data_IF_320101980843
#
_entry.id   IF_320101980843
#
_cell.length_a   1.000
_cell.length_b   1.000
_cell.length_c   1.000
_cell.angle_alpha   90.00
_cell.angle_beta   90.00
_cell.angle_gamma   90.00
#
_symmetry.space_group_name_H-M   'P 1'
#
loop_
_entity.id
_entity.type
_entity.pdbx_description
1 polymer ?
#
# COMPACT_ATOMS: atom_id res chain seq x y z
N UNK A 1 50.00 -9.42 26.37
CA UNK A 1 48.61 -8.39 26.07
C UNK A 1 47.11 -9.18 26.89
N UNK A 2 47.10 -7.89 27.65
CA UNK A 2 46.16 -8.38 28.93
C UNK A 2 44.55 -8.88 28.42
N UNK A 3 44.19 -9.40 29.01
CA UNK A 3 42.54 -9.40 28.89
C UNK A 3 41.67 -8.10 28.50
N UNK A 4 42.16 -7.06 30.00
CA UNK A 4 41.43 -6.12 29.75
C UNK A 4 41.37 -5.61 28.51
N UNK A 5 42.12 -5.26 27.42
CA UNK A 5 41.98 -4.53 26.34
C UNK A 5 41.00 -5.33 25.07
N UNK A 6 40.77 -6.10 25.22
CA UNK A 6 39.55 -6.94 24.24
C UNK A 6 37.99 -6.74 24.71
N UNK A 7 37.71 -6.13 26.48
CA UNK A 7 37.14 -5.64 26.64
C UNK A 7 36.14 -4.62 26.82
N UNK A 8 37.33 -4.45 26.44
CA UNK A 8 37.00 -2.81 26.27
C UNK A 8 36.35 -2.44 24.83
N UNK A 9 37.43 -2.90 23.74
CA UNK A 9 36.74 -2.76 22.68
C UNK A 9 35.41 -3.36 21.75
N UNK A 10 35.12 -4.27 22.56
CA UNK A 10 33.49 -5.12 22.65
C UNK A 10 32.33 -4.19 23.31
N UNK A 11 32.74 -3.70 24.43
CA UNK A 11 31.68 -2.59 25.26
C UNK A 11 32.18 -1.49 23.91
N UNK A 12 32.85 -0.64 23.18
CA UNK A 12 32.93 0.34 22.61
C UNK A 12 31.73 0.13 21.29
N UNK A 13 32.24 -0.81 20.69
CA UNK A 13 30.76 -1.46 19.72
C UNK A 13 29.74 -1.85 19.87
N UNK A 14 29.61 -2.61 21.13
CA UNK A 14 27.82 -2.39 21.60
C UNK A 14 27.61 -1.32 22.01
N UNK A 15 28.31 -0.04 22.81
CA UNK A 15 28.04 1.29 22.89
C UNK A 15 27.18 2.13 21.58
N UNK A 16 28.56 1.98 20.37
CA UNK A 16 28.44 2.44 19.48
C UNK A 16 27.15 1.55 18.79
N UNK A 17 26.60 0.70 18.82
CA UNK A 17 25.77 0.19 18.57
C UNK A 17 23.86 0.44 18.83
N UNK A 18 24.25 0.61 20.39
CA UNK A 18 22.76 1.13 20.96
C UNK A 18 23.00 2.76 21.19
N UNK A 19 23.77 3.41 20.75
CA UNK A 19 23.92 4.73 19.91
C UNK A 19 23.11 5.43 19.01
N UNK A 20 22.95 4.48 18.22
CA UNK A 20 22.43 4.49 16.68
C UNK A 20 20.95 4.06 16.73
N UNK A 21 20.32 3.50 17.92
CA UNK A 21 19.37 3.32 18.37
C UNK A 21 18.33 4.25 19.02
N UNK A 22 18.96 4.97 19.55
CA UNK A 22 18.28 6.77 19.70
C UNK A 22 18.08 7.58 18.71
N UNK A 23 17.25 7.01 17.59
CA UNK A 23 17.34 7.78 16.49
C UNK A 23 15.90 8.64 16.50
N UNK A 24 15.58 9.90 17.51
CA UNK A 24 14.38 11.04 17.50
C UNK A 24 13.57 10.22 16.57
N UNK A 25 12.54 10.17 17.68
CA UNK A 25 11.14 9.74 17.25
C UNK A 25 10.49 11.46 17.94
N UNK A 26 10.57 12.17 16.82
CA UNK A 26 9.75 12.99 16.52
C UNK A 26 8.42 13.18 15.91
N UNK A 27 7.48 13.16 17.22
CA UNK A 27 5.82 12.51 16.07
C UNK A 27 5.32 13.72 15.55
N UNK A 28 5.25 13.88 14.24
CA UNK A 28 4.45 14.82 13.54
C UNK A 28 3.29 14.70 14.35
N UNK A 29 2.82 15.83 14.52
CA UNK A 29 1.54 16.09 15.39
C UNK A 29 0.51 16.10 14.09
N UNK A 30 -0.97 15.33 13.88
CA UNK A 30 -1.77 15.41 13.24
C UNK A 30 -3.06 15.86 14.04
N UNK A 31 -4.12 16.89 13.33
CA UNK A 31 -5.09 17.70 13.61
C UNK A 31 -6.44 16.52 13.35
N UNK A 32 -5.91 15.32 13.43
CA UNK A 32 -7.79 14.65 13.19
C UNK A 32 -7.44 13.25 14.17
N UNK A 33 -8.41 12.28 14.01
CA UNK A 33 -8.60 11.28 14.41
C UNK A 33 -7.55 10.26 13.84
N UNK A 34 -7.20 9.45 14.44
CA UNK A 34 -5.87 8.66 14.16
C UNK A 34 -5.95 6.87 14.46
N UNK A 35 -7.04 6.65 14.72
CA UNK A 35 -7.66 5.63 15.09
C UNK A 35 -6.86 4.10 14.20
N UNK A 36 -8.01 5.16 12.58
CA UNK A 36 -7.93 4.11 11.90
C UNK A 36 -6.74 4.61 10.84
N UNK A 37 -4.99 5.06 10.94
CA UNK A 37 -4.19 4.61 10.35
C UNK A 37 -3.22 4.25 10.81
N UNK A 38 -2.38 4.09 10.13
CA UNK A 38 -1.25 3.30 10.21
C UNK A 38 0.05 3.85 9.63
N UNK A 39 1.22 4.87 10.68
CA UNK A 39 1.96 5.39 10.45
C UNK A 39 3.67 4.52 10.54
N UNK A 40 4.24 4.97 9.26
CA UNK A 40 5.83 4.85 9.05
C UNK A 40 6.32 5.52 9.87
N UNK A 41 6.88 5.82 10.33
CA UNK A 41 7.95 7.06 11.10
C UNK A 41 8.86 7.01 9.96
N UNK A 42 9.15 8.90 9.72
CA UNK A 42 10.20 8.89 8.67
C UNK A 42 11.57 8.82 9.87
N UNK A 43 12.79 8.38 9.31
CA UNK A 43 13.87 8.50 9.91
C UNK A 43 14.61 10.31 10.43
N UNK A 44 13.77 11.21 9.92
CA UNK A 44 14.00 12.47 10.07
C UNK A 44 13.39 13.73 9.59
N UNK A 45 13.55 14.88 10.03
CA UNK A 45 12.73 15.58 9.29
C UNK A 45 12.81 16.05 7.90
N UNK A 46 13.82 15.54 7.53
CA UNK A 46 13.87 15.94 6.21
C UNK A 46 12.88 14.70 5.20
N UNK A 47 12.13 14.50 5.59
CA UNK A 47 11.27 12.91 5.02
C UNK A 47 9.76 13.08 5.90
N UNK A 48 8.70 13.07 5.15
CA UNK A 48 7.17 13.07 5.52
C UNK A 48 7.15 11.94 6.10
N UNK A 49 6.29 11.68 7.00
CA UNK A 49 5.59 10.37 8.00
C UNK A 49 5.50 9.38 6.88
N UNK A 50 4.62 8.32 6.18
CA UNK A 50 4.20 8.06 5.54
C UNK A 50 2.91 7.53 6.19
N UNK A 51 1.48 8.08 6.02
CA UNK A 51 0.46 7.82 6.58
C UNK A 51 -0.63 6.92 5.38
N UNK A 52 -0.91 5.51 6.19
CA UNK A 52 -1.85 4.91 5.35
C UNK A 52 -3.47 4.19 6.25
N UNK A 53 -3.93 4.23 5.70
CA UNK A 53 -5.07 3.56 6.26
C UNK A 53 -5.08 2.38 6.92
N UNK A 54 -5.66 1.92 8.18
CA UNK A 54 -5.45 0.93 8.96
C UNK A 54 -6.90 0.01 9.49
N UNK A 55 -6.39 -1.28 9.56
CA UNK A 55 -8.18 -1.73 10.11
C UNK A 55 -7.49 -2.34 11.29
N UNK A 56 -7.73 -2.30 12.42
CA UNK A 56 -6.88 -3.11 13.50
C UNK A 56 -5.28 -3.10 13.99
N UNK A 57 -5.00 -1.67 13.52
CA UNK A 57 -3.36 -1.48 13.67
C UNK A 57 -2.54 -2.01 12.50
N UNK A 58 -3.34 -2.61 11.23
CA UNK A 58 -2.26 -3.04 10.14
C UNK A 58 -2.45 -2.24 9.54
N UNK A 59 -1.74 -1.50 8.47
CA UNK A 59 -2.66 -1.30 7.00
C UNK A 59 -3.43 -1.94 6.21
N UNK A 60 -4.24 -1.27 5.59
CA UNK A 60 -5.74 -1.49 4.49
C UNK A 60 -5.53 -0.94 3.09
N UNK A 61 -5.99 -1.93 2.40
CA UNK A 61 -6.17 -1.97 0.93
C UNK A 61 -7.33 -2.57 0.05
N UNK A 62 -7.14 -1.73 -0.73
CA UNK A 62 -9.03 -1.81 -1.84
C UNK A 62 -9.54 -0.61 -1.53
N UNK A 63 -10.89 -0.94 -1.32
CA UNK A 63 -11.55 0.09 -0.93
C UNK A 63 -11.21 1.05 0.26
N UNK A 64 -10.77 2.04 0.10
CA UNK A 64 -10.78 2.91 0.86
C UNK A 64 -11.54 4.16 1.46
N UNK A 65 -11.77 4.44 2.75
CA UNK A 65 -12.55 5.33 2.94
C UNK A 65 -12.20 6.44 2.57
N UNK A 66 -13.17 7.50 1.74
CA UNK A 66 -12.73 8.44 1.19
C UNK A 66 -12.67 9.73 2.27
N UNK A 67 -13.64 9.54 3.75
CA UNK A 67 -13.33 10.82 4.52
C UNK A 67 -14.33 12.00 3.48
N UNK A 68 -14.40 11.77 2.17
CA UNK A 68 -15.29 12.96 1.42
C UNK A 68 -16.47 12.63 1.34
N UNK A 69 -17.51 12.21 2.22
CA UNK A 69 -19.17 12.50 1.64
C UNK A 69 -18.91 14.17 0.52
N UNK A 70 -20.27 13.90 0.42
CA UNK A 70 -20.45 15.01 -0.74
C UNK A 70 -20.69 16.19 0.32
N UNK A 71 -20.87 16.59 1.18
CA UNK A 71 -20.51 17.80 2.37
C UNK A 71 -19.09 18.32 3.41
N UNK A 72 -18.65 16.83 3.22
CA UNK A 72 -16.96 16.83 4.23
C UNK A 72 -16.46 17.55 3.20
N UNK A 73 -16.36 18.12 2.19
CA UNK A 73 -14.86 19.09 1.07
C UNK A 73 -15.06 20.35 2.03
N UNK A 74 -16.44 20.41 3.29
CA UNK A 74 -15.94 21.63 4.22
C UNK A 74 -15.20 21.61 5.47
N UNK A 75 -14.91 20.11 5.81
CA UNK A 75 -13.84 19.68 7.10
C UNK A 75 -13.19 19.24 6.62
N UNK A 76 -12.44 20.53 6.93
CA UNK A 76 -10.35 21.13 6.63
C UNK A 76 -9.77 19.63 7.34
N UNK A 77 -9.89 19.16 8.28
CA UNK A 77 -9.28 18.19 9.14
C UNK A 77 -9.57 16.72 8.42
N UNK A 78 -10.80 16.25 7.86
CA UNK A 78 -10.98 15.04 6.54
C UNK A 78 -10.07 15.19 5.60
N UNK A 79 -10.35 16.11 4.90
CA UNK A 79 -9.32 16.69 3.47
C UNK A 79 -8.29 16.31 4.06
N UNK A 80 -7.38 17.31 4.77
CA UNK A 80 -6.15 17.06 5.07
C UNK A 80 -5.60 15.50 5.14
N UNK A 81 -6.18 14.69 5.97
CA UNK A 81 -5.86 13.08 6.32
C UNK A 81 -6.44 12.43 5.00
N UNK A 82 -7.00 12.52 4.11
CA UNK A 82 -7.51 11.79 2.92
C UNK A 82 -6.11 12.08 1.78
N UNK A 83 -5.90 13.58 2.11
CA UNK A 83 -4.65 13.81 0.95
C UNK A 83 -3.17 13.25 1.86
N UNK A 84 -3.00 13.43 2.87
CA UNK A 84 -2.21 12.50 3.75
C UNK A 84 -2.12 11.12 3.39
N UNK A 85 -3.31 10.37 2.97
CA UNK A 85 -3.65 8.81 3.58
C UNK A 85 -3.25 8.70 1.47
N UNK A 86 -3.97 9.35 0.80
CA UNK A 86 -3.08 9.32 -1.02
C UNK A 86 -1.75 9.78 -0.79
N UNK A 87 -0.72 10.42 -0.61
CA UNK A 87 0.28 10.81 -0.24
C UNK A 87 0.62 9.75 0.00
N UNK A 88 0.65 8.93 1.42
CA UNK A 88 0.80 8.18 1.86
C UNK A 88 1.05 6.66 1.22
N UNK A 89 -0.13 6.18 0.01
CA UNK A 89 0.10 4.98 -0.72
C UNK A 89 1.26 5.27 -1.64
N UNK A 90 1.57 6.36 -2.28
CA UNK A 90 2.32 6.46 -3.22
C UNK A 90 3.68 6.58 -2.78
N UNK A 91 3.84 7.36 -1.38
CA UNK A 91 5.19 7.06 -0.80
C UNK A 91 5.89 5.83 -0.27
N UNK A 92 4.58 4.85 0.51
CA UNK A 92 5.22 3.87 0.38
C UNK A 92 5.31 3.10 -0.87
N UNK A 93 4.66 2.78 -1.64
CA UNK A 93 5.50 2.06 -2.99
C UNK A 93 6.45 2.58 -3.61
N UNK A 94 6.73 3.98 -3.71
CA UNK A 94 8.18 4.92 -4.10
C UNK A 94 9.46 4.44 -3.39
N UNK A 95 9.26 4.00 -1.81
CA UNK A 95 10.54 3.09 -0.76
C UNK A 95 10.16 1.98 -1.55
N UNK A 96 9.34 1.36 -1.78
CA UNK A 96 9.38 -0.05 -1.84
C UNK A 96 10.02 -0.26 -3.41
N UNK A 97 9.87 0.74 -4.08
CA UNK A 97 10.39 0.62 -5.83
C UNK A 97 12.03 0.72 -5.26
N UNK A 98 12.57 1.62 -4.49
CA UNK A 98 13.62 2.38 -3.87
C UNK A 98 14.73 0.60 -3.50
N UNK A 99 14.20 0.32 -2.97
CA UNK A 99 14.86 -1.05 -2.07
C UNK A 99 14.89 -2.14 -3.47
N UNK A 100 13.88 -2.09 -4.05
CA UNK A 100 14.37 -3.15 -5.27
C UNK A 100 15.14 -2.91 -6.22
N UNK A 101 15.31 -1.33 -6.23
CA UNK A 101 16.07 -0.88 -7.18
C UNK A 101 17.68 -1.33 -6.47
N UNK A 102 17.68 -1.21 -5.38
CA UNK A 102 19.38 -1.07 -4.71
C UNK A 102 20.58 -1.36 -5.19
N UNK A 103 20.24 -2.34 -6.54
CA UNK A 103 21.72 -2.88 -7.29
C UNK A 103 21.93 -1.46 -8.38
N UNK A 104 20.62 -0.72 -9.04
CA UNK A 104 21.07 -0.02 -9.78
C UNK A 104 21.75 1.02 -9.11
N UNK A 105 21.12 1.79 -7.66
CA UNK A 105 21.56 2.50 -6.69
C UNK A 105 23.17 2.84 -6.88
N UNK A 106 24.11 1.02 -6.81
CA UNK A 106 25.01 1.45 -6.86
C UNK A 106 25.85 2.08 -8.22
N UNK A 107 25.07 2.24 -9.16
CA UNK A 107 25.29 2.77 -10.22
C UNK A 107 25.50 4.60 -10.20
N UNK A 108 24.58 4.53 -8.96
CA UNK A 108 23.84 6.25 -9.14
C UNK A 108 25.16 7.42 -9.11
N UNK A 109 24.93 8.14 -9.98
CA UNK A 109 25.98 9.13 -10.24
C UNK A 109 25.30 10.24 -9.18
N UNK A 110 26.26 10.47 -8.17
CA UNK A 110 26.24 11.72 -7.50
C UNK A 110 26.92 12.77 -7.55
N UNK A 111 27.22 13.16 -9.35
CA UNK A 111 28.07 13.95 -9.61
C UNK A 111 27.56 15.34 -10.03
N UNK A 112 26.31 14.44 -11.01
CA UNK A 112 25.98 15.29 -12.19
C UNK A 112 24.20 14.18 -12.87
N UNK A 113 23.01 15.41 -12.31
CA UNK A 113 22.49 14.69 -12.99
C UNK A 113 21.89 14.17 -14.57
N UNK A 114 21.48 13.16 -14.55
CA UNK A 114 21.32 12.78 -16.43
C UNK A 114 19.79 13.74 -16.58
N UNK A 115 20.14 14.38 -18.04
CA UNK A 115 19.34 14.60 -18.64
C UNK A 115 18.79 14.63 -19.33
N UNK A 116 19.26 13.20 -20.03
CA UNK A 116 18.48 12.62 -21.32
C UNK A 116 18.93 10.77 -20.74
N UNK A 117 18.18 10.27 -21.31
CA UNK A 117 18.18 8.43 -21.67
C UNK A 117 19.63 8.65 -22.50
N UNK A 118 20.64 7.48 -21.41
CA UNK A 118 21.90 7.24 -22.37
C UNK A 118 21.55 6.41 -23.68
N UNK A 119 21.94 6.91 -24.68
CA UNK A 119 21.66 6.26 -26.38
C UNK A 119 22.87 4.73 -25.93
N UNK A 120 22.64 3.52 -25.78
CA UNK A 120 23.83 2.41 -26.06
C UNK A 120 23.55 1.60 -25.31
N UNK A 121 24.50 0.65 -25.01
CA UNK A 121 24.63 -0.93 -24.12
C UNK A 121 24.92 -0.33 -22.86
N UNK A 122 25.72 0.75 -22.25
CA UNK A 122 26.43 1.31 -21.25
C UNK A 122 25.28 0.92 -19.65
N UNK A 123 25.40 -0.21 -19.34
CA UNK A 123 24.31 -0.30 -18.11
C UNK A 123 24.38 0.00 -17.13
N UNK A 124 25.48 0.37 -16.66
CA UNK A 124 25.69 1.48 -15.48
C UNK A 124 25.09 2.87 -15.95
N UNK A 125 25.49 3.46 -16.96
CA UNK A 125 24.66 4.65 -17.13
C UNK A 125 23.20 4.43 -17.17
N UNK A 126 22.90 3.50 -18.05
CA UNK A 126 21.14 3.38 -17.89
C UNK A 126 20.72 3.00 -16.05
N UNK A 127 21.49 2.22 -15.30
CA UNK A 127 21.07 2.05 -14.09
C UNK A 127 21.15 3.22 -13.44
N UNK A 128 22.13 4.06 -13.57
CA UNK A 128 22.55 5.63 -12.78
C UNK A 128 20.81 6.27 -13.47
N UNK A 129 20.75 6.00 -14.80
CA UNK A 129 19.52 7.47 -15.08
C UNK A 129 18.20 6.67 -14.58
N UNK A 130 17.73 5.21 -14.37
CA UNK A 130 16.95 4.59 -14.03
C UNK A 130 16.70 5.05 -12.24
N UNK A 131 17.94 4.75 -11.57
CA UNK A 131 18.04 5.46 -10.08
C UNK A 131 17.79 6.43 -9.58
N UNK A 132 18.31 7.78 -10.69
CA UNK A 132 17.90 9.02 -10.49
C UNK A 132 16.73 9.13 -10.95
N UNK A 133 16.00 8.77 -11.59
CA UNK A 133 14.55 8.76 -12.31
C UNK A 133 13.83 8.38 -11.11
N UNK A 134 13.74 7.36 -10.55
CA UNK A 134 13.32 7.16 -9.32
C UNK A 134 13.36 8.18 -8.15
N UNK A 135 14.53 8.25 -7.82
CA UNK A 135 15.18 9.45 -6.32
C UNK A 135 14.28 10.58 -6.94
N UNK A 136 14.20 11.33 -7.84
CA UNK A 136 13.40 12.31 -8.12
C UNK A 136 11.93 12.58 -7.75
N UNK A 137 11.51 11.24 -7.77
CA UNK A 137 9.73 10.71 -7.54
C UNK A 137 9.96 11.56 -6.22
N UNK A 138 10.97 10.54 -5.63
CA UNK A 138 10.91 10.38 -3.77
C UNK A 138 11.11 11.90 -3.11
N UNK A 139 12.33 12.66 -4.05
CA UNK A 139 12.06 14.16 -3.75
C UNK A 139 11.26 14.93 -3.45
N UNK A 140 10.16 14.88 -4.78
CA UNK A 140 8.76 15.87 -4.99
C UNK A 140 7.95 14.82 -3.75
N UNK A 141 8.02 13.19 -3.50
CA UNK A 141 6.95 13.28 -2.62
C UNK A 141 6.58 12.84 -1.17
N UNK A 142 8.17 12.05 -1.03
CA UNK A 142 8.82 11.79 0.14
C UNK A 142 9.46 12.95 1.14
N UNK A 143 10.44 13.84 0.52
CA UNK A 143 10.80 15.32 1.10
C UNK A 143 10.37 15.88 1.28
N UNK A 144 10.87 16.58 2.70
CA UNK A 144 9.99 17.80 3.28
C UNK A 144 10.93 19.11 2.51
N UNK A 145 10.35 20.56 2.66
CA UNK A 145 10.92 21.49 2.22
C UNK A 145 12.20 21.55 2.72
N UNK A 146 12.52 20.84 4.18
CA UNK A 146 13.65 21.05 5.20
C UNK A 146 15.33 20.08 4.09
N UNK A 147 14.52 19.35 3.68
CA UNK A 147 15.71 18.51 2.62
C UNK A 147 16.03 19.12 1.60
N UNK A 148 15.98 20.01 1.00
CA UNK A 148 15.97 21.45 0.07
C UNK A 148 15.50 20.93 -1.36
N UNK A 149 15.93 21.69 -2.14
CA UNK A 149 15.37 21.60 -3.46
C UNK A 149 16.43 21.14 -4.39
N UNK A 150 16.37 19.92 -4.86
CA UNK A 150 17.25 18.85 -5.93
C UNK A 150 17.21 20.03 -7.33
N UNK A 151 16.52 21.11 -7.75
CA UNK A 151 16.51 21.52 -9.34
C UNK A 151 16.38 23.24 -8.81
N UNK A 152 17.03 23.93 -8.04
CA UNK A 152 17.47 24.95 -7.04
C UNK A 152 18.50 25.59 -8.00
N UNK A 153 18.94 26.72 -8.22
CA UNK A 153 19.68 27.73 -8.96
C UNK A 153 19.66 28.06 -10.14
N UNK A 154 20.29 29.72 -10.02
CA UNK A 154 19.87 30.28 -11.37
C UNK A 154 20.84 29.82 -12.97
N UNK A 155 22.07 29.26 -12.51
CA UNK A 155 22.42 28.88 -13.52
C UNK A 155 22.97 27.58 -13.41
N UNK A 156 23.90 26.53 -14.43
CA UNK A 156 24.12 25.55 -14.44
C UNK A 156 25.28 24.87 -13.00
N UNK A 157 25.78 26.07 -12.65
CA UNK A 157 26.96 25.47 -11.59
C UNK A 157 26.41 25.77 -10.48
N UNK A 158 25.35 26.50 -10.37
CA UNK A 158 24.69 26.59 -8.67
C UNK A 158 23.72 25.14 -8.81
N UNK A 159 23.52 25.10 -9.94
CA UNK A 159 22.09 23.89 -10.26
C UNK A 159 22.77 22.41 -9.88
N UNK A 160 23.97 22.24 -10.39
CA UNK A 160 24.99 21.14 -10.28
C UNK A 160 25.38 21.35 -8.84
N UNK A 161 25.75 22.18 -8.03
CA UNK A 161 26.45 22.25 -6.56
C UNK A 161 24.92 21.73 -5.46
N UNK A 162 23.69 21.88 -6.20
CA UNK A 162 22.47 22.07 -5.37
C UNK A 162 22.14 20.27 -5.50
N UNK A 163 22.43 20.16 -7.06
CA UNK A 163 21.81 18.40 -6.93
C UNK A 163 22.76 17.62 -6.12
N UNK A 164 24.27 17.99 -5.75
CA UNK A 164 25.31 16.81 -5.36
C UNK A 164 25.26 17.09 -4.06
N UNK A 165 24.89 18.40 -3.54
CA UNK A 165 24.56 18.52 -1.76
C UNK A 165 23.13 18.00 -1.53
N UNK A 166 22.19 17.96 -2.33
CA UNK A 166 20.83 17.34 -2.14
C UNK A 166 21.41 15.77 -1.95
N UNK A 167 22.00 15.09 -3.05
CA UNK A 167 21.95 13.89 -2.91
C UNK A 167 23.33 13.22 -1.93
N UNK A 168 23.80 14.17 -1.75
CA UNK A 168 24.76 13.22 -0.64
C UNK A 168 24.41 13.68 0.76
N UNK A 169 22.96 14.44 1.40
CA UNK A 169 22.69 14.62 2.39
C UNK A 169 21.19 13.69 2.80
N UNK A 170 20.74 13.61 1.09
CA UNK A 170 19.51 12.59 1.33
C UNK A 170 19.39 11.32 1.00
N UNK A 171 20.47 11.28 -0.48
CA UNK A 171 20.46 9.72 -0.55
C UNK A 171 20.24 8.28 0.14
N UNK A 172 21.63 8.48 1.04
CA UNK A 172 21.57 7.54 1.51
C UNK A 172 20.42 6.75 2.91
N UNK A 173 20.25 8.23 3.12
CA UNK A 173 18.75 8.13 4.86
C UNK A 173 17.75 7.49 3.70
N UNK A 174 17.20 7.89 2.40
CA UNK A 174 16.37 7.31 1.36
C UNK A 174 16.19 5.86 1.72
N UNK A 175 17.69 5.44 0.90
CA UNK A 175 17.68 3.90 0.84
C UNK A 175 17.90 3.62 2.24
N UNK A 176 18.03 3.82 3.24
CA UNK A 176 18.73 3.25 4.30
C UNK A 176 16.86 2.73 5.02
N UNK A 177 16.16 4.07 4.71
CA UNK A 177 14.39 4.03 5.34
C UNK A 177 14.11 2.93 4.43
N UNK A 178 14.07 2.87 3.02
CA UNK A 178 13.48 1.75 1.82
C UNK A 178 13.74 0.89 2.32
N UNK A 179 14.56 0.50 2.77
CA UNK A 179 15.19 -1.11 3.09
C UNK A 179 13.68 -1.75 4.19
N UNK A 180 13.55 -0.98 5.39
CA UNK A 180 12.87 -1.14 6.55
C UNK A 180 11.23 -1.26 6.16
N UNK A 181 10.93 -1.24 4.93
CA UNK A 181 9.69 -0.93 4.75
C UNK A 181 8.77 -2.49 4.59
N UNK A 182 9.46 -3.32 3.58
CA UNK A 182 9.32 -4.76 3.47
C UNK A 182 10.53 -5.36 4.05
N UNK A 183 9.72 -5.90 4.91
CA UNK A 183 10.84 -7.39 5.85
C UNK A 183 10.61 -8.59 5.13
N UNK A 184 11.71 -9.23 4.46
CA UNK A 184 11.49 -10.31 3.69
C UNK A 184 10.27 -10.16 2.56
N UNK A 185 10.72 -8.92 1.72
CA UNK A 185 9.76 -8.84 0.57
C UNK A 185 8.34 -8.86 0.40
N UNK A 186 7.41 -8.75 1.86
CA UNK A 186 6.29 -8.54 2.29
C UNK A 186 5.89 -7.83 3.88
N UNK A 187 4.49 -7.93 3.75
CA UNK A 187 3.86 -7.36 4.58
C UNK A 187 2.43 -7.79 4.67
N UNK A 188 1.98 -7.34 6.31
CA UNK A 188 0.35 -8.22 6.19
C UNK A 188 -0.22 -6.54 6.17
N UNK A 189 -1.46 -7.42 6.02
CA UNK A 189 -2.63 -6.05 5.84
C UNK A 189 -4.16 -6.47 5.24
N UNK A 190 -4.55 -6.03 5.72
CA UNK A 190 -5.87 -6.00 5.23
C UNK A 190 -6.70 -5.84 3.76
N UNK A 191 -7.77 -6.84 3.31
CA UNK A 191 -7.58 -6.80 1.95
C UNK A 191 -8.98 -5.96 1.88
N UNK A 192 -9.39 -4.86 1.62
CA UNK A 192 -11.25 -4.43 1.75
C UNK A 192 -11.66 -4.90 0.23
N UNK A 193 -12.36 -4.94 0.14
CA UNK A 193 -13.14 -5.00 -1.34
C UNK A 193 -14.93 -5.03 -1.29
N UNK A 194 -15.92 -4.39 -2.37
CA UNK A 194 -17.37 -4.08 -2.46
C UNK A 194 -17.99 -5.12 -2.53
N UNK A 195 -18.64 -5.78 -1.55
CA UNK A 195 -19.76 -6.90 -1.96
C UNK A 195 -21.04 -6.18 -2.21
N UNK A 196 -21.85 -6.80 -2.85
CA UNK A 196 -23.05 -6.44 -3.76
C UNK A 196 -24.17 -7.24 -3.29
N UNK A 197 -25.11 -6.76 -2.58
CA UNK A 197 -26.07 -7.77 -2.51
C UNK A 197 -26.80 -7.89 -3.32
N UNK A 198 -27.67 -8.91 -4.07
CA UNK A 198 -28.16 -9.22 -5.32
C UNK A 198 -29.49 -9.72 -4.67
N UNK A 199 -30.36 -10.62 -5.28
CA UNK A 199 -31.37 -11.24 -4.59
C UNK A 199 -31.79 -12.19 -3.62
N UNK A 200 -32.63 -11.87 -2.28
CA UNK A 200 -32.51 -12.88 -1.35
C UNK A 200 -33.21 -14.13 -1.82
N UNK A 201 -32.33 -15.01 -1.44
CA UNK A 201 -32.57 -17.02 -1.99
C UNK A 201 -33.28 -17.06 -0.33
N UNK A 202 -34.56 -17.29 -0.86
CA UNK A 202 -35.89 -17.77 0.75
C UNK A 202 -35.33 -18.95 0.84
N UNK A 203 -34.72 -19.97 -0.26
CA UNK A 203 -34.92 -21.55 0.06
C UNK A 203 -33.53 -22.05 0.75
N UNK A 204 -32.48 -20.99 0.28
CA UNK A 204 -30.72 -20.77 1.08
C UNK A 204 -31.74 -19.88 2.42
N UNK A 205 -31.83 -19.44 2.48
CA UNK A 205 -32.17 -18.36 3.67
C UNK A 205 -30.98 -17.72 3.69
N UNK A 206 -30.35 -16.68 2.46
CA UNK A 206 -29.63 -15.74 2.57
C UNK A 206 -29.40 -14.91 1.23
N UNK A 207 -27.70 -14.26 0.86
CA UNK A 207 -27.62 -14.22 -0.30
C UNK A 207 -26.35 -14.39 -0.81
N UNK A 208 -26.37 -15.07 -1.77
CA UNK A 208 -25.41 -15.38 -3.02
C UNK A 208 -24.20 -14.19 -3.31
N UNK A 209 -23.00 -13.92 -2.68
CA UNK A 209 -22.35 -12.92 -3.00
C UNK A 209 -21.10 -13.55 -3.30
N UNK A 210 -20.44 -12.48 -4.36
CA UNK A 210 -19.62 -12.78 -5.56
C UNK A 210 -18.43 -12.12 -4.73
N UNK A 211 -17.11 -12.43 -3.98
CA UNK A 211 -15.66 -11.92 -3.78
C UNK A 211 -14.75 -12.41 -4.83
N UNK A 212 -14.39 -11.08 -5.74
CA UNK A 212 -13.59 -11.40 -6.16
C UNK A 212 -11.60 -11.40 -5.66
N UNK A 213 -11.32 -12.50 -5.73
CA UNK A 213 -9.75 -12.70 -4.90
C UNK A 213 -8.89 -12.37 -5.95
N UNK A 214 -8.92 -11.63 -6.90
CA UNK A 214 -7.76 -11.37 -7.42
C UNK A 214 -8.41 -10.35 -8.61
N UNK A 215 -7.61 -9.71 -9.25
CA UNK A 215 -7.35 -8.25 -10.36
C UNK A 215 -8.50 -7.39 -9.96
N UNK A 216 -8.45 -6.83 -8.90
CA UNK A 216 -9.67 -5.88 -8.33
C UNK A 216 -9.24 -4.76 -9.43
N UNK A 217 -9.53 -4.45 -10.59
CA UNK A 217 -9.71 -2.92 -10.94
C UNK A 217 -11.32 -2.34 -9.78
N UNK A 218 -11.27 -1.62 -8.68
CA UNK A 218 -12.10 -1.11 -7.78
C UNK A 218 -12.54 0.73 -8.60
N UNK A 219 -13.66 0.45 -8.81
CA UNK A 219 -14.00 2.16 -9.42
C UNK A 219 -13.99 3.25 -8.01
N UNK A 220 -13.46 2.82 -7.08
CA UNK A 220 -13.84 4.13 -6.22
C UNK A 220 -12.02 4.26 -5.72
N UNK A 221 -11.40 3.22 -6.07
CA UNK A 221 -9.83 3.77 -6.52
C UNK A 221 -8.75 4.43 -6.87
N UNK A 222 -9.11 5.65 -6.36
CA UNK A 222 -8.44 6.88 -7.69
C UNK A 222 -7.15 6.78 -8.64
N UNK A 223 -6.46 5.60 -7.43
CA UNK A 223 -5.27 4.85 -7.84
C UNK A 223 -5.12 3.37 -8.59
N UNK A 224 -6.57 2.89 -8.80
CA UNK A 224 -7.23 1.56 -9.50
C UNK A 224 -6.14 1.01 -10.73
N UNK A 225 -4.83 1.91 -10.69
CA UNK A 225 -4.47 0.95 -12.11
C UNK A 225 -2.96 0.83 -11.98
N UNK A 226 -2.20 1.56 -11.07
CA UNK A 226 -0.66 1.22 -11.00
C UNK A 226 -0.30 0.05 -10.16
N UNK A 227 -1.19 -0.54 -8.89
CA UNK A 227 -0.19 -0.98 -7.70
C UNK A 227 -1.40 -2.27 -7.50
N UNK A 228 -2.01 -2.99 -8.32
CA UNK A 228 -2.86 -3.93 -7.61
C UNK A 228 -1.99 -4.96 -6.44
N UNK A 229 -1.65 -4.46 -5.48
CA UNK A 229 -1.22 -5.50 -4.16
C UNK A 229 -2.01 -6.77 -4.12
N UNK A 230 -2.90 -6.90 -4.58
CA UNK A 230 -4.20 -7.92 -5.00
C UNK A 230 -4.06 -8.45 -6.36
N UNK A 231 -3.50 -8.32 -7.39
CA UNK A 231 -3.27 -8.71 -8.72
C UNK A 231 -3.33 -9.99 -8.65
N UNK A 232 -2.25 -10.72 -7.96
CA UNK A 232 -2.15 -12.28 -7.98
C UNK A 232 -2.78 -13.08 -6.92
N UNK A 233 -3.74 -14.01 -6.51
CA UNK A 233 -3.44 -14.96 -5.71
C UNK A 233 -3.20 -16.08 -5.75
N UNK A 234 -2.13 -16.33 -4.79
CA UNK A 234 -1.52 -17.61 -4.66
C UNK A 234 -1.67 -18.61 -3.29
N UNK A 235 -2.55 -19.52 -3.38
CA UNK A 235 -3.70 -20.03 -2.69
C UNK A 235 -2.07 -20.64 -1.30
N UNK A 236 -1.91 -20.55 0.05
CA UNK A 236 -0.77 -21.39 0.47
C UNK A 236 -1.59 -22.00 1.83
N UNK A 237 -2.91 -22.07 1.93
CA UNK A 237 -3.37 -22.64 2.92
C UNK A 237 -4.36 -23.38 2.50
N UNK A 238 -4.83 -24.91 3.37
CA UNK A 238 -5.86 -25.48 2.53
C UNK A 238 -7.39 -25.46 2.15
N UNK A 239 -7.46 -24.26 3.24
CA UNK A 239 -8.38 -23.66 3.02
C UNK A 239 -8.88 -22.57 1.92
N UNK A 240 -7.56 -22.15 1.18
CA UNK A 240 -8.29 -21.43 0.06
C UNK A 240 -7.92 -21.96 -1.17
N UNK A 241 -8.21 -23.09 -1.23
CA UNK A 241 -7.99 -24.53 -2.56
C UNK A 241 -9.00 -24.25 -3.73
N UNK A 242 -10.75 -23.64 -2.66
CA UNK A 242 -11.76 -23.41 -3.36
C UNK A 242 -11.96 -22.64 -4.26
N UNK A 243 -10.68 -21.30 -4.60
CA UNK A 243 -10.66 -20.90 -5.00
C UNK A 243 -10.13 -20.78 -6.56
N UNK A 244 -9.79 -21.68 -6.50
CA UNK A 244 -9.14 -22.42 -7.97
C UNK A 244 -10.08 -23.04 -9.12
N UNK A 245 -11.32 -23.77 -8.76
CA UNK A 245 -12.14 -24.41 -9.46
C UNK A 245 -13.31 -23.76 -10.40
N UNK A 246 -14.01 -22.51 -10.27
CA UNK A 246 -14.31 -21.86 -10.72
C UNK A 246 -14.01 -20.36 -11.66
N UNK A 247 -13.90 -20.54 -12.57
CA UNK A 247 -13.55 -19.68 -13.71
C UNK A 247 -15.31 -19.38 -14.19
N UNK A 248 -15.72 -18.33 -13.57
CA UNK A 248 -16.89 -17.66 -14.36
C UNK A 248 -16.76 -17.77 -15.55
N UNK A 249 -18.13 -17.87 -16.17
CA UNK A 249 -17.85 -18.01 -17.92
C UNK A 249 -17.81 -16.63 -18.53
N UNK A 250 -18.32 -15.99 -17.45
CA UNK A 250 -17.95 -14.42 -17.52
C UNK A 250 -16.53 -13.50 -17.36
N UNK A 251 -15.92 -13.79 -16.36
CA UNK A 251 -14.58 -12.86 -15.91
C UNK A 251 -13.69 -13.58 -15.70
N UNK A 252 -12.38 -13.24 -16.27
CA UNK A 252 -11.35 -14.65 -16.11
C UNK A 252 -10.77 -13.97 -14.63
N UNK A 253 -11.35 -13.29 -13.62
CA UNK A 253 -10.67 -12.97 -12.62
C UNK A 253 -11.73 -14.00 -11.62
N UNK A 254 -10.67 -14.53 -10.64
CA UNK A 254 -10.75 -15.69 -9.61
C UNK A 254 -11.78 -14.81 -9.20
N UNK A 255 -12.75 -15.34 -8.19
CA UNK A 255 -13.88 -14.80 -7.40
C UNK A 255 -14.54 -16.46 -6.24
N UNK A 256 -14.60 -16.11 -4.97
CA UNK A 256 -15.40 -17.10 -3.96
C UNK A 256 -16.83 -15.97 -4.38
N UNK A 257 -17.84 -17.34 -4.78
CA UNK A 257 -19.09 -17.29 -4.53
C UNK A 257 -19.24 -18.19 -3.35
N UNK A 258 -20.06 -17.31 -1.93
CA UNK A 258 -20.21 -17.59 -1.09
C UNK A 258 -21.49 -17.11 -0.83
N UNK A 259 -22.62 -18.20 -0.01
CA UNK A 259 -23.88 -17.80 0.55
C UNK A 259 -23.15 -17.32 1.80
N UNK A 260 -24.05 -16.19 1.96
CA UNK A 260 -24.26 -15.16 3.18
C UNK A 260 -25.39 -15.93 3.73
N UNK A 261 -25.94 -16.46 4.95
CA UNK A 261 -26.52 -16.56 5.50
C UNK A 261 -27.06 -15.81 6.51
N UNK A 262 -28.33 -15.59 6.71
CA UNK A 262 -28.73 -14.05 6.55
C UNK A 262 -30.68 -14.54 7.33
N UNK A 263 -31.19 -14.41 8.67
CA UNK A 263 -33.32 -14.36 8.26
C UNK A 263 -33.85 -13.26 7.51
N UNK A 264 -34.64 -13.42 7.04
CA UNK A 264 -35.53 -12.45 6.07
C UNK A 264 -35.61 -10.90 6.83
N UNK A 265 -35.77 -11.10 7.82
CA UNK A 265 -36.33 -10.10 8.90
C UNK A 265 -34.91 -9.08 8.89
N UNK A 266 -33.56 -9.68 9.01
CA UNK A 266 -32.36 -9.25 9.03
C UNK A 266 -31.32 -8.76 7.62
N UNK A 267 -32.54 -9.34 6.40
CA UNK A 267 -31.61 -9.36 5.22
C UNK A 267 -32.63 -7.64 4.70
N UNK A 268 -33.97 -7.69 5.27
CA UNK A 268 -34.93 -6.49 5.04
C UNK A 268 -34.26 -5.56 5.45
N UNK A 269 -33.94 -5.53 7.13
CA UNK A 269 -33.19 -4.49 7.49
C UNK A 269 -31.86 -3.66 6.99
N UNK A 270 -31.17 -4.96 6.32
CA UNK A 270 -29.92 -4.54 5.62
C UNK A 270 -30.08 -3.92 3.97
N UNK A 271 -31.11 -4.04 3.64
CA UNK A 271 -31.86 -3.13 2.43
C UNK A 271 -32.22 -2.24 2.50
N UNK A 272 -32.88 -1.56 3.85
CA UNK A 272 -33.50 -0.22 4.32
C UNK A 272 -32.48 0.63 4.91
N UNK A 273 -31.82 1.90 4.51
CA UNK A 273 -33.00 2.34 3.74
C UNK A 273 -32.11 3.41 2.33
N UNK A 274 -32.74 3.61 1.28
CA UNK A 274 -32.87 4.20 0.42
C UNK A 274 -34.19 3.74 -1.14
N UNK A 275 -35.19 4.47 -0.79
CA UNK A 275 -35.86 4.28 -2.08
C UNK A 275 -35.17 4.96 -3.17
N UNK A 276 -35.49 3.92 -4.04
CA UNK A 276 -33.94 4.49 -5.25
C UNK A 276 -34.64 5.61 -6.04
N UNK A 277 -34.39 6.33 -6.43
CA UNK A 277 -33.96 6.98 -7.87
C UNK A 277 -33.56 6.04 -9.00
N UNK A 278 -34.60 5.37 -9.92
CA UNK A 278 -33.88 4.74 -10.85
C UNK A 278 -32.22 4.95 -11.58
N UNK A 279 -31.43 4.46 -11.63
CA UNK A 279 -30.63 4.68 -12.37
C UNK A 279 -28.77 4.60 -11.97
N UNK A 280 -28.37 4.47 -10.57
CA UNK A 280 -27.64 4.27 -9.33
C UNK A 280 -26.97 2.96 -8.95
N UNK A 281 -26.23 2.71 -8.85
CA UNK A 281 -25.37 1.47 -8.53
C UNK A 281 -25.98 1.15 -6.90
N UNK A 282 -26.78 -0.51 -6.73
CA UNK A 282 -26.58 -0.65 -4.81
C UNK A 282 -26.43 0.01 -4.20
N UNK A 283 -27.72 0.11 -3.48
CA UNK A 283 -27.63 1.62 -2.50
C UNK A 283 -26.61 1.23 -1.05
N UNK A 284 -26.97 0.52 -0.84
CA UNK A 284 -26.05 -0.07 0.21
C UNK A 284 -24.90 -1.09 -0.01
N UNK A 285 -23.92 -1.20 -0.51
CA UNK A 285 -22.71 -2.52 -0.38
C UNK A 285 -22.48 -2.72 0.84
N UNK A 286 -22.12 -4.12 0.88
CA UNK A 286 -21.43 -4.03 2.26
C UNK A 286 -19.81 -4.02 1.82
N UNK A 287 -19.06 -4.20 3.00
CA UNK A 287 -17.46 -3.93 2.59
C UNK A 287 -16.85 -5.57 3.22
N UNK A 288 -16.08 -6.19 2.59
CA UNK A 288 -15.60 -7.73 2.62
C UNK A 288 -14.64 -7.33 2.98
N UNK A 289 -13.76 -7.99 4.70
CA UNK A 289 -12.62 -7.65 4.57
C UNK A 289 -11.51 -8.99 5.19
N UNK A 290 -10.53 -9.53 4.74
CA UNK A 290 -9.61 -9.97 5.05
C UNK A 290 -8.19 -9.95 5.68
N UNK A 291 -7.97 -10.75 6.45
CA UNK A 291 -6.39 -10.37 6.78
C UNK A 291 -5.30 -11.13 5.78
N UNK A 292 -4.66 -10.68 5.16
CA UNK A 292 -3.32 -11.23 3.90
C UNK A 292 -2.32 -10.78 4.42
N UNK A 293 -1.45 -12.09 3.82
CA UNK A 293 0.02 -11.36 3.49
C UNK A 293 0.12 -11.37 2.16
N UNK A 294 0.89 -9.84 1.85
CA UNK A 294 1.39 -9.35 0.90
C UNK A 294 2.83 -9.78 0.43
N UNK A 295 3.32 -10.09 -0.42
CA UNK A 295 4.44 -10.54 -0.73
C UNK A 295 4.93 -9.78 -2.46
N UNK A 296 5.79 -9.11 -2.63
CA UNK A 296 6.60 -8.60 -3.44
C UNK A 296 7.46 -9.83 -4.31
N UNK A 297 6.80 -9.94 -5.63
CA UNK A 297 6.86 -11.08 -6.38
C UNK A 297 8.31 -10.13 -7.34
N UNK A 298 8.11 -9.55 -7.92
CA UNK A 298 8.66 -8.92 -8.92
C UNK A 298 8.56 -7.44 -9.67
N UNK A 299 8.95 -7.08 -10.44
CA UNK A 299 9.06 -5.48 -11.22
C UNK A 299 8.69 -5.78 -12.24
N UNK A 300 7.86 -5.60 -13.34
CA UNK A 300 7.45 -5.93 -14.61
C UNK A 300 8.06 -4.48 -15.24
N UNK A 301 8.93 -5.13 -15.77
CA UNK A 301 9.35 -4.28 -17.31
C UNK A 301 8.39 -3.24 -18.05
N UNK A 302 8.42 -2.19 -17.84
CA UNK A 302 7.40 -1.54 -19.00
C UNK A 302 8.17 -1.83 -20.30
N UNK A 303 7.31 -2.31 -21.36
CA UNK A 303 7.95 -2.38 -22.55
C UNK A 303 8.27 -1.35 -22.75
N UNK A 304 8.00 0.00 -23.18
CA UNK A 304 7.83 1.49 -23.31
C UNK A 304 9.18 1.96 -22.89
N UNK A 305 9.73 1.26 -22.13
CA UNK A 305 10.85 1.43 -21.39
C UNK A 305 11.11 2.95 -20.56
N UNK A 306 9.82 3.56 -20.56
CA UNK A 306 9.92 5.06 -20.36
C UNK A 306 9.44 5.19 -18.60
N UNK A 307 8.41 4.19 -17.98
CA UNK A 307 8.03 4.17 -16.36
C UNK A 307 9.10 3.15 -16.26
N UNK A 308 9.17 4.12 -14.97
CA UNK A 308 9.99 2.85 -13.60
C UNK A 308 9.12 1.86 -13.68
N UNK A 309 9.77 0.26 -13.46
CA UNK A 309 9.34 -0.60 -13.24
C UNK A 309 8.30 -0.52 -12.26
N UNK A 310 7.11 -1.69 -12.74
CA UNK A 310 5.68 -1.64 -11.52
C UNK A 310 5.94 -2.87 -10.45
N UNK A 311 5.61 -2.24 -9.52
CA UNK A 311 5.94 -3.57 -8.59
C UNK A 311 4.75 -4.57 -8.82
N UNK A 312 5.23 -5.78 -8.88
CA UNK A 312 3.94 -7.35 -8.82
C UNK A 312 3.85 -7.62 -7.43
N UNK A 313 2.95 -7.77 -7.22
CA UNK A 313 2.55 -8.34 -5.66
C UNK A 313 1.75 -9.73 -6.05
N UNK A 314 2.09 -10.61 -5.11
CA UNK A 314 0.86 -11.47 -4.95
C UNK A 314 0.84 -11.65 -3.61
N UNK A 315 -0.31 -12.35 -2.58
CA UNK A 315 -1.31 -12.05 -1.65
C UNK A 315 -2.05 -13.41 -1.21
N UNK A 316 -1.79 -14.23 -0.06
CA UNK A 316 -2.65 -15.37 0.54
C UNK A 316 -3.61 -15.25 1.72
N UNK A 317 -4.53 -15.46 1.80
CA UNK A 317 -5.29 -15.01 3.24
C UNK A 317 -4.59 -15.42 4.89
N UNK A 318 -4.52 -14.76 5.58
CA UNK A 318 -3.58 -15.36 6.69
C UNK A 318 -4.39 -15.83 7.99
N UNK A 319 -6.26 -16.05 7.48
CA UNK A 319 -7.31 -16.76 8.45
C UNK A 319 -8.31 -16.82 7.22
N UNK A 320 -8.47 -18.03 7.98
CA UNK A 320 -10.04 -18.45 6.83
C UNK A 320 -11.63 -17.61 6.93
N UNK A 321 -11.27 -16.60 8.18
CA UNK A 321 -12.26 -15.68 8.13
C UNK A 321 -12.42 -14.48 7.36
N UNK A 322 -13.33 -14.32 6.40
CA UNK A 322 -13.73 -13.24 5.83
C UNK A 322 -14.99 -12.33 6.59
N UNK A 323 -14.38 -10.82 7.19
CA UNK A 323 -15.77 -10.59 7.70
C UNK A 323 -16.42 -9.16 6.83
N UNK A 324 -17.88 -8.74 6.93
CA UNK A 324 -18.81 -8.49 6.49
C UNK A 324 -18.66 -6.97 7.48
N UNK A 325 -18.53 -6.03 6.47
CA UNK A 325 -19.34 -4.73 7.35
C UNK A 325 -19.95 -3.77 6.68
N UNK A 326 -20.37 -2.81 7.11
CA UNK A 326 -22.09 -1.99 6.55
C UNK A 326 -21.20 -0.75 6.29
N UNK A 327 -20.42 -0.27 6.44
CA UNK A 327 -19.55 1.24 6.03
C UNK A 327 -18.12 0.56 5.76
N UNK A 328 -17.64 1.75 5.15
CA UNK A 328 -16.15 2.25 4.55
C UNK A 328 -15.54 2.34 5.74
N UNK A 329 -15.26 3.02 7.06
CA UNK A 329 -14.83 2.83 8.34
C UNK A 329 -14.79 1.49 8.74
N UNK A 330 -15.41 0.29 8.44
CA UNK A 330 -15.25 -0.89 9.11
C UNK A 330 -15.57 -0.97 10.42
N UNK A 331 -16.30 -0.31 10.92
CA UNK A 331 -16.81 -0.39 12.54
C UNK A 331 -18.43 -1.16 12.61
N UNK A 332 -18.85 -1.02 11.54
CA UNK A 332 -20.07 -1.89 12.24
C UNK A 332 -19.68 -3.63 11.37
N UNK A 333 -19.38 -4.40 11.78
CA UNK A 333 -19.76 -5.80 11.76
C UNK A 333 -21.12 -6.04 11.29
N UNK A 334 -21.06 -6.79 10.19
CA UNK A 334 -22.08 -7.87 9.94
C UNK A 334 -22.04 -9.14 10.35
N UNK A 335 -21.09 -9.66 9.79
CA UNK A 335 -21.27 -11.09 9.64
C UNK A 335 -19.85 -11.71 9.65
N UNK A 336 -19.45 -12.88 10.07
CA UNK A 336 -18.44 -13.63 9.10
C UNK A 336 -18.55 -14.90 8.80
N UNK A 337 -17.64 -14.88 7.92
CA UNK A 337 -17.78 -16.01 6.84
C UNK A 337 -16.43 -16.65 6.92
N UNK A 338 -16.70 -18.27 7.12
CA UNK A 338 -15.78 -19.33 7.33
C UNK A 338 -14.88 -19.69 5.61
N UNK A 339 -14.41 -19.70 4.99
CA UNK A 339 -13.51 -20.12 4.24
C UNK A 339 -13.34 -21.68 4.13
N UNK A 340 -13.21 -22.40 5.45
CA UNK A 340 -13.55 -23.38 5.99
C UNK A 340 -14.78 -24.46 5.29
N UNK A 341 -16.36 -23.89 5.56
CA UNK A 341 -17.09 -24.15 5.74
C UNK A 341 -17.89 -23.10 4.64
N UNK A 342 -17.51 -23.50 3.06
CA UNK A 342 -17.97 -22.41 1.92
C UNK A 342 -19.21 -23.11 1.74
N UNK A 343 -20.31 -22.82 1.71
CA UNK A 343 -22.10 -23.34 0.92
C UNK A 343 -21.28 -22.30 -0.80
N UNK A 344 -21.11 -23.26 -1.49
CA UNK A 344 -21.17 -23.18 -3.11
C UNK A 344 -22.10 -23.15 -3.42
N UNK A 345 -22.24 -22.68 -4.51
CA UNK A 345 -23.43 -22.78 -5.68
C UNK A 345 -23.68 -23.76 -6.40
N UNK A 346 -24.11 -24.59 -6.61
CA UNK A 346 -23.91 -26.20 -7.79
C UNK A 346 -24.12 -25.85 -9.12
#
# INVERSE_FOLDING_TARGET
MSNYSKAKTIYSILFILLLHTTAYAQSNTYNFDTNDIFIIKSPSKNYKDIVLQSHNGIPRFGVLNTYIASNASRNLDLKEKYELIIAGDMNFLNLIQMDYMKAMYNDFNREVRASTRPSGTNKKEENSYKAQQQFYKLTNTVCTDIAGNINAGENEFERRRNYKTFVNNNLDGLLTWSNTILKNNAFSAYWVHTVRLRNYDFDKKGYWIQIPIASIRERNTRFSTQYNFFKNHVPKNSYESFSMGEKSRSSSTPSLKILFKISPEEAEKLQQPTKFKRGTASPNPLYATAKVKVTLRAFTEDKSNKTPEIPEFEHHFESPIITLYKDLALTEKVAELSLKKIITED
#
